data_IF_747081612301
#
_entry.id   IF_747081612301
#
_cell.length_a   1.000
_cell.length_b   1.000
_cell.length_c   1.000
_cell.angle_alpha   90.00
_cell.angle_beta   90.00
_cell.angle_gamma   90.00
#
_symmetry.space_group_name_H-M   'P 1'
#
loop_
_entity.id
_entity.type
_entity.pdbx_description
1 polymer ?
#
# COMPACT_ATOMS: atom_id res chain seq x y z
N UNK A 1 11.04 10.23 -27.69
CA UNK A 1 10.10 9.42 -26.81
C UNK A 1 10.36 9.48 -25.18
N UNK A 2 10.05 10.50 -24.84
CA UNK A 2 10.51 11.19 -23.21
C UNK A 2 9.69 9.99 -22.81
N UNK A 3 9.95 9.40 -21.86
CA UNK A 3 8.88 8.59 -20.57
C UNK A 3 8.80 8.99 -19.81
N UNK A 4 8.15 9.19 -18.86
CA UNK A 4 7.24 9.37 -17.78
C UNK A 4 7.32 8.54 -16.63
N UNK A 5 7.87 8.70 -15.82
CA UNK A 5 7.61 7.63 -14.31
C UNK A 5 6.29 8.16 -13.79
N UNK A 6 5.43 6.74 -13.77
CA UNK A 6 4.30 6.95 -12.87
C UNK A 6 4.16 6.53 -11.43
N UNK A 7 3.32 5.65 -10.87
CA UNK A 7 3.69 5.07 -9.66
C UNK A 7 4.45 4.13 -9.48
N UNK A 8 5.42 4.26 -10.64
CA UNK A 8 7.00 3.28 -10.23
C UNK A 8 8.08 4.11 -9.74
N UNK A 9 7.93 4.91 -8.57
CA UNK A 9 8.75 5.74 -7.71
C UNK A 9 9.16 5.12 -6.60
N UNK A 10 10.15 5.19 -6.06
CA UNK A 10 11.15 4.46 -5.14
C UNK A 10 10.19 5.04 -4.01
N UNK A 11 9.88 6.09 -3.81
CA UNK A 11 9.08 6.46 -2.28
C UNK A 11 7.77 6.08 -2.36
N UNK A 12 7.15 5.55 -3.41
CA UNK A 12 6.00 4.54 -3.57
C UNK A 12 6.14 3.26 -2.63
N UNK A 13 7.20 2.60 -3.52
CA UNK A 13 7.66 1.23 -2.61
C UNK A 13 7.95 1.48 -1.15
N UNK A 14 8.87 2.16 -1.02
CA UNK A 14 9.12 2.83 0.72
C UNK A 14 7.83 2.78 1.65
N UNK A 15 6.75 3.84 1.27
CA UNK A 15 5.22 4.13 1.57
C UNK A 15 4.56 2.49 1.92
N UNK A 16 4.58 1.96 0.53
CA UNK A 16 3.29 1.01 0.53
C UNK A 16 4.46 -0.40 1.81
N UNK A 17 5.35 -0.36 1.78
CA UNK A 17 6.14 -1.55 2.57
C UNK A 17 5.81 -1.32 4.16
N UNK A 18 5.57 0.35 4.59
CA UNK A 18 5.98 0.86 5.80
C UNK A 18 4.80 0.55 6.20
N UNK A 19 3.98 0.84 5.35
CA UNK A 19 2.05 0.76 5.37
C UNK A 19 1.63 -0.68 5.99
N UNK A 20 2.17 -1.56 4.45
CA UNK A 20 1.80 -3.61 4.85
C UNK A 20 2.15 -4.13 6.00
N UNK A 21 3.97 -3.56 6.71
CA UNK A 21 4.51 -4.19 7.89
C UNK A 21 3.84 -3.65 9.09
N UNK A 22 3.53 -2.40 8.96
CA UNK A 22 2.87 -1.67 10.02
C UNK A 22 0.96 -2.00 10.59
N UNK A 23 0.42 -2.38 9.27
CA UNK A 23 -0.93 -2.82 9.48
C UNK A 23 -0.87 -4.23 9.84
N UNK A 24 0.21 -4.87 9.31
CA UNK A 24 0.49 -6.72 9.65
C UNK A 24 0.76 -6.83 11.16
N UNK A 25 1.56 -5.61 12.04
CA UNK A 25 1.95 -5.82 13.16
C UNK A 25 0.28 -5.41 14.27
N UNK A 26 -0.48 -4.78 13.66
CA UNK A 26 -1.67 -4.33 14.08
C UNK A 26 -2.06 -5.71 14.22
N UNK A 27 -2.43 -6.17 13.08
CA UNK A 27 -3.28 -7.44 13.12
C UNK A 27 -2.26 -8.51 13.85
N UNK A 28 -1.38 -8.67 14.29
CA UNK A 28 -0.67 -9.71 14.90
C UNK A 28 -1.03 -9.46 16.23
N UNK A 29 -0.87 -8.08 16.67
CA UNK A 29 -1.22 -7.96 17.78
C UNK A 29 -2.45 -8.22 18.66
N UNK A 30 -3.55 -7.72 17.46
CA UNK A 30 -4.68 -7.89 17.36
C UNK A 30 -5.70 -9.09 18.06
N UNK A 31 -4.89 -10.20 16.80
CA UNK A 31 -4.94 -11.52 17.14
C UNK A 31 -4.49 -12.23 18.02
N UNK A 32 -3.07 -12.18 18.76
CA UNK A 32 -2.31 -12.63 19.49
C UNK A 32 -3.30 -12.31 20.91
N UNK A 33 -4.05 -11.03 20.82
CA UNK A 33 -4.67 -10.73 22.43
C UNK A 33 -6.04 -11.76 22.37
N UNK A 34 -6.81 -11.91 20.95
CA UNK A 34 -7.85 -12.64 20.77
C UNK A 34 -7.50 -14.65 21.18
N UNK A 35 -6.64 -14.42 20.60
CA UNK A 35 -6.36 -16.10 21.26
C UNK A 35 -5.40 -16.35 22.56
N UNK A 36 -5.02 -15.25 23.22
CA UNK A 36 -4.64 -15.33 25.02
C UNK A 36 -3.95 -15.80 24.81
N UNK A 37 -2.60 -16.30 24.00
CA UNK A 37 -1.63 -16.47 23.81
C UNK A 37 -0.90 -15.33 23.00
N UNK A 38 0.11 -14.74 24.03
CA UNK A 38 1.61 -14.00 23.33
C UNK A 38 1.91 -14.52 22.60
N UNK A 39 1.54 -14.21 21.08
CA UNK A 39 2.40 -14.53 19.74
C UNK A 39 3.70 -13.45 20.09
N UNK A 40 3.39 -12.65 20.39
CA UNK A 40 4.58 -11.76 21.02
C UNK A 40 5.11 -11.69 21.95
N UNK A 41 6.23 -13.15 22.29
CA UNK A 41 7.18 -12.63 23.53
C UNK A 41 7.59 -11.77 23.78
N UNK A 42 7.86 -10.93 23.10
CA UNK A 42 8.48 -9.03 22.90
C UNK A 42 8.20 -8.14 23.93
N UNK A 43 6.63 -8.31 24.15
CA UNK A 43 5.77 -7.76 25.01
C UNK A 43 4.87 -8.34 26.48
N UNK A 44 5.79 -7.92 27.53
CA UNK A 44 4.94 -8.98 28.28
C UNK A 44 3.87 -7.87 28.70
N UNK A 45 2.88 -9.25 28.75
CA UNK A 45 1.44 -8.94 29.31
C UNK A 45 1.33 -8.10 30.09
N UNK A 46 1.65 -6.93 30.81
CA UNK A 46 0.79 -6.14 31.62
C UNK A 46 -0.62 -5.70 31.23
N UNK A 47 -1.75 -6.42 31.49
CA UNK A 47 -3.06 -5.79 32.24
C UNK A 47 -3.23 -4.57 31.80
N UNK A 48 -3.46 -4.30 30.60
CA UNK A 48 -4.40 -3.55 29.82
C UNK A 48 -5.81 -3.74 29.56
N UNK A 49 -6.51 -2.70 30.16
CA UNK A 49 -8.47 -3.50 30.13
C UNK A 49 -8.27 -3.30 28.79
N UNK A 50 -8.66 -5.02 28.32
CA UNK A 50 -8.71 -5.71 27.15
C UNK A 50 -10.22 -5.42 25.95
N UNK A 51 -10.81 -4.10 26.57
CA UNK A 51 -12.09 -4.49 25.81
C UNK A 51 -12.49 -2.93 25.36
N UNK A 52 -11.62 -2.03 24.83
CA UNK A 52 -12.09 -1.34 23.36
C UNK A 52 -10.32 -1.30 22.39
N UNK A 53 -9.52 -1.62 23.06
CA UNK A 53 -8.17 -0.98 22.60
C UNK A 53 -7.76 -1.95 21.25
N UNK A 54 -7.94 -3.61 21.91
CA UNK A 54 -7.59 -4.35 20.87
C UNK A 54 -8.41 -4.44 18.85
N UNK A 55 -9.64 -4.57 19.58
CA UNK A 55 -10.53 -4.32 18.36
C UNK A 55 -10.34 -3.36 17.34
N UNK A 56 -10.11 -2.39 18.35
CA UNK A 56 -9.59 -0.37 17.44
C UNK A 56 -8.42 -1.07 16.78
N UNK A 57 -7.24 -1.45 17.18
CA UNK A 57 -5.83 -1.86 16.57
C UNK A 57 -5.99 -2.55 15.60
N UNK A 58 -6.79 -3.98 15.74
CA UNK A 58 -7.25 -4.55 14.43
C UNK A 58 -8.34 -4.05 13.43
N UNK A 59 -8.85 -3.67 14.17
CA UNK A 59 -9.85 -2.68 12.72
C UNK A 59 -8.95 -1.38 11.81
N UNK A 60 -8.33 -0.77 12.40
CA UNK A 60 -6.79 -0.27 11.64
C UNK A 60 -5.92 -0.64 11.20
N UNK A 61 -5.50 -2.27 11.51
CA UNK A 61 -4.60 -3.12 10.73
C UNK A 61 -5.53 -3.72 9.55
N UNK A 62 -6.59 -4.09 9.92
CA UNK A 62 -7.25 -4.31 8.64
C UNK A 62 -7.32 -3.29 7.33
N UNK A 63 -7.66 -2.07 7.67
CA UNK A 63 -7.94 -1.13 7.15
C UNK A 63 -6.29 -0.23 6.18
N UNK A 64 -5.06 -0.53 7.09
CA UNK A 64 -4.01 -0.57 6.46
C UNK A 64 -3.41 -1.57 5.44
N UNK A 65 -3.96 -2.79 5.94
CA UNK A 65 -3.73 -3.69 4.80
C UNK A 65 -4.35 -3.69 3.51
N UNK A 66 -5.53 -2.99 3.27
CA UNK A 66 -6.36 -2.77 2.44
C UNK A 66 -6.16 -1.61 1.59
N UNK A 67 -5.72 -0.29 2.52
CA UNK A 67 -5.00 0.54 1.81
C UNK A 67 -3.30 0.28 1.06
N UNK A 68 -2.69 0.00 1.77
CA UNK A 68 -1.39 -0.92 1.26
C UNK A 68 -1.28 -1.76 0.07
N UNK A 69 -2.32 -2.94 0.33
CA UNK A 69 -2.94 -3.60 -1.16
C UNK A 69 -2.93 -2.84 -2.11
N UNK A 70 -4.03 -1.79 -1.72
CA UNK A 70 -4.26 -1.06 -3.06
C UNK A 70 -3.22 -0.03 -4.17
N UNK A 71 -2.41 0.39 -2.86
CA UNK A 71 -0.75 0.83 -3.10
C UNK A 71 -0.04 0.39 -3.70
N UNK A 72 0.33 -1.21 -3.44
CA UNK A 72 0.90 -2.02 -4.18
C UNK A 72 0.39 -2.51 -5.30
N UNK A 73 -0.97 -2.60 -5.78
CA UNK A 73 -1.75 -2.58 -6.94
C UNK A 73 -1.44 -1.38 -7.44
N UNK A 74 -1.60 -0.18 -7.39
CA UNK A 74 -1.45 0.96 -8.24
C UNK A 74 0.28 1.04 -8.54
N UNK A 75 1.15 0.62 -7.88
CA UNK A 75 3.03 0.26 -8.09
C UNK A 75 2.84 -0.67 -9.35
N UNK A 76 2.00 -2.25 -8.99
CA UNK A 76 2.37 -3.05 -10.12
C UNK A 76 1.56 -2.62 -11.32
N UNK A 77 0.54 -1.85 -11.68
CA UNK A 77 -0.15 -1.31 -12.89
C UNK A 77 0.74 -0.18 -13.37
N UNK A 78 1.86 0.03 -12.78
CA UNK A 78 2.05 1.45 -13.00
C UNK A 78 1.26 2.72 -13.91
N UNK A 79 0.50 2.51 -12.63
CA UNK A 79 -0.74 3.91 -13.18
C UNK A 79 0.14 5.29 -13.25
N UNK A 80 -0.32 5.73 -14.07
CA UNK A 80 0.14 7.29 -14.49
C UNK A 80 1.37 7.32 -15.35
N UNK A 81 1.77 6.27 -15.39
CA UNK A 81 2.94 6.29 -16.78
C UNK A 81 2.58 6.73 -18.19
N UNK A 82 3.83 7.30 -19.03
CA UNK A 82 3.15 7.41 -20.41
C UNK A 82 4.68 7.53 -20.99
N UNK A 83 4.30 8.17 -22.00
CA UNK A 83 5.78 8.00 -23.27
C UNK A 83 4.85 9.84 -23.91
N UNK A 84 5.74 10.85 -23.90
CA UNK A 84 5.41 11.89 -24.82
C UNK A 84 6.98 11.97 -26.15
N UNK A 85 6.03 12.07 -27.17
CA UNK A 85 6.47 11.61 -28.95
C UNK A 85 6.19 12.66 -29.27
N UNK A 86 7.29 13.09 -29.52
CA UNK A 86 7.82 14.65 -30.47
C UNK A 86 7.83 14.30 -31.68
N UNK A 87 7.77 14.32 -32.83
CA UNK A 87 8.27 14.31 -34.09
C UNK A 87 8.09 15.52 -34.86
N UNK A 88 9.43 16.05 -34.63
CA UNK A 88 9.41 17.65 -35.59
C UNK A 88 9.34 17.29 -36.78
N UNK A 89 9.87 16.59 -37.52
CA UNK A 89 10.04 16.13 -39.06
C UNK A 89 8.72 15.49 -39.73
N UNK A 90 7.58 15.34 -38.91
CA UNK A 90 6.48 15.27 -39.31
C UNK A 90 5.37 16.13 -38.98
N UNK A 91 5.30 16.66 -37.50
CA UNK A 91 4.55 17.67 -37.36
C UNK A 91 3.76 16.90 -36.22
N UNK A 92 4.15 15.45 -35.67
CA UNK A 92 2.99 14.84 -34.78
C UNK A 92 3.21 14.65 -33.41
N UNK A 93 2.41 15.46 -32.59
CA UNK A 93 2.51 14.89 -31.27
C UNK A 93 1.71 14.05 -30.19
N UNK A 94 1.82 12.70 -30.44
CA UNK A 94 1.67 11.82 -29.34
C UNK A 94 1.44 12.18 -27.64
N UNK A 95 0.65 11.74 -26.67
CA UNK A 95 1.07 11.95 -25.55
C UNK A 95 0.10 10.27 -25.14
N UNK A 96 0.54 9.92 -24.63
CA UNK A 96 -0.20 8.55 -24.28
C UNK A 96 0.20 8.09 -22.25
N UNK A 97 -1.17 8.19 -21.76
CA UNK A 97 -0.68 7.79 -20.33
C UNK A 97 -1.08 6.64 -20.11
N UNK A 98 -0.84 5.69 -19.15
CA UNK A 98 -1.43 4.48 -18.60
C UNK A 98 -2.04 4.47 -17.51
N UNK A 99 -3.64 4.16 -17.20
CA UNK A 99 -4.48 3.86 -16.79
C UNK A 99 -4.59 3.00 -15.97
N UNK A 100 -5.87 2.60 -14.82
CA UNK A 100 -6.14 1.77 -14.19
C UNK A 100 -6.51 0.58 -14.91
N UNK A 101 -6.43 -0.56 -14.88
CA UNK A 101 -6.90 -1.95 -15.65
C UNK A 101 -8.33 -1.67 -16.07
N UNK A 102 -9.10 -1.27 -16.71
CA UNK A 102 -10.41 -1.38 -16.61
C UNK A 102 -10.56 -1.52 -18.54
N UNK A 103 -11.97 -1.87 -18.94
CA UNK A 103 -12.70 -1.19 -20.20
C UNK A 103 -13.58 0.06 -19.61
N UNK A 104 -13.28 1.14 -19.62
CA UNK A 104 -14.22 2.44 -19.55
C UNK A 104 -12.98 3.36 -20.24
#
# INVERSE_FOLDING_TARGET
IEFIVGSRKTSNFYWAFILFFGSLGFLLIGTSSYLGRNLISLFRSQQIVFFPQEIVMSFYGIAGLFISSYLWCTIFWNIGSGYDRFDKKEGIVCIFRWGFPGKN
#
